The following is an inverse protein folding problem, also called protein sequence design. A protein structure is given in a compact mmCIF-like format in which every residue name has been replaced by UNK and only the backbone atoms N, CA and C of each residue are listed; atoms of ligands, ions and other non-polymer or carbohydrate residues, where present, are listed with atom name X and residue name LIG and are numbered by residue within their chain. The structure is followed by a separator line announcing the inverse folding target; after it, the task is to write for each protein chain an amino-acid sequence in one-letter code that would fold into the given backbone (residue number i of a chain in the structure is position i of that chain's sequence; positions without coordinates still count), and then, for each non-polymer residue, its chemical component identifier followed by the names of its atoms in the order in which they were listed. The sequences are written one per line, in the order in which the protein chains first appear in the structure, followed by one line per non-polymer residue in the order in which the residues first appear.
data_IF_760932394794
#
_entry.id   IF_760932394794
#
_cell.length_a   1.000
_cell.length_b   1.000
_cell.length_c   1.000
_cell.angle_alpha   90.00
_cell.angle_beta   90.00
_cell.angle_gamma   90.00
#
_symmetry.space_group_name_H-M   'P 1'
#
loop_
_entity.id
_entity.type
_entity.pdbx_description
1 polymer ?
#
# COMPACT_ATOMS: atom_id res chain seq x y z
N UNK A 1 -10.59 -11.29 20.97
CA UNK A 1 -12.20 -10.25 21.90
C UNK A 1 -11.07 -9.12 21.88
N UNK A 2 -11.18 -7.93 20.81
CA UNK A 2 -10.68 -7.07 21.80
C UNK A 2 -11.49 -6.05 21.36
N UNK A 3 -12.27 -5.22 22.08
CA UNK A 3 -13.03 -3.85 22.20
C UNK A 3 -13.40 -3.27 20.91
N UNK A 4 -14.98 -3.60 20.53
CA UNK A 4 -15.65 -2.30 19.59
C UNK A 4 -16.25 -1.23 20.22
N UNK A 5 -14.94 -0.11 21.24
CA UNK A 5 -14.81 1.00 22.29
C UNK A 5 -15.53 2.41 21.05
N UNK A 6 -15.21 2.55 19.61
CA UNK A 6 -15.17 3.46 18.83
C UNK A 6 -16.24 4.29 18.87
N UNK A 7 -17.61 3.28 18.68
CA UNK A 7 -19.00 3.42 18.27
C UNK A 7 -19.26 4.13 18.89
N UNK A 8 -19.63 4.60 20.42
CA UNK A 8 -19.76 5.62 21.55
C UNK A 8 -19.46 6.27 21.87
N UNK A 9 -19.53 7.74 21.35
CA UNK A 9 -19.13 8.84 21.98
C UNK A 9 -20.64 9.75 21.84
N UNK A 10 -21.82 9.31 22.44
CA UNK A 10 -22.85 10.60 22.68
C UNK A 10 -22.81 11.05 24.06
N UNK A 11 -22.98 12.01 23.64
CA UNK A 11 -23.89 13.34 24.90
C UNK A 11 -23.39 13.11 26.28
N UNK A 12 -23.35 14.43 26.77
CA UNK A 12 -23.78 15.22 28.08
C UNK A 12 -22.84 16.40 27.86
N UNK A 13 -23.19 17.78 27.75
CA UNK A 13 -24.28 18.79 28.90
C UNK A 13 -23.71 20.40 27.96
N UNK A 14 -25.40 20.74 27.95
CA UNK A 14 -25.92 22.18 27.77
C UNK A 14 -25.66 22.98 28.46
N UNK A 15 -24.49 23.95 28.23
CA UNK A 15 -24.58 26.06 28.85
C UNK A 15 -25.77 26.47 27.81
N UNK A 16 -26.79 27.22 27.70
CA UNK A 16 -27.78 27.89 27.15
C UNK A 16 -27.17 29.67 27.57
N UNK A 17 -26.39 29.65 26.73
CA UNK A 17 -26.07 31.14 26.19
C UNK A 17 -26.59 31.67 24.37
N UNK A 18 -27.08 32.69 24.40
CA UNK A 18 -28.28 33.17 23.40
C UNK A 18 -26.67 33.37 22.93
N UNK A 19 -26.53 33.07 21.45
CA UNK A 19 -25.74 33.38 20.52
C UNK A 19 -26.87 33.20 18.90
N UNK A 20 -26.72 34.59 18.47
CA UNK A 20 -27.06 33.62 16.60
C UNK A 20 -26.41 32.30 16.35
N UNK A 21 -27.68 31.36 15.66
CA UNK A 21 -27.32 30.41 15.45
C UNK A 21 -26.01 30.37 14.01
N UNK A 22 -25.10 30.29 14.16
CA UNK A 22 -24.11 31.25 12.75
C UNK A 22 -24.38 29.78 11.77
N UNK A 23 -24.65 30.19 10.26
CA UNK A 23 -25.03 29.24 9.38
C UNK A 23 -23.79 28.67 9.29
N UNK A 24 -23.13 28.90 9.48
CA UNK A 24 -21.81 27.71 9.49
C UNK A 24 -21.59 26.90 10.83
N UNK A 25 -22.37 26.70 11.67
CA UNK A 25 -21.97 25.82 12.81
C UNK A 25 -22.12 24.69 12.23
N UNK A 26 -22.71 23.78 11.80
CA UNK A 26 -23.10 22.37 10.94
C UNK A 26 -21.61 22.18 10.64
N UNK A 27 -21.63 23.13 9.53
CA UNK A 27 -20.31 22.27 8.73
C UNK A 27 -19.03 22.60 9.75
N UNK A 28 -18.41 23.96 10.38
CA UNK A 28 -18.03 23.43 11.61
C UNK A 28 -17.85 22.24 12.42
N UNK A 29 -18.37 21.88 12.98
CA UNK A 29 -19.05 20.65 13.75
C UNK A 29 -18.67 19.44 12.92
N UNK A 30 -19.00 19.18 11.92
CA UNK A 30 -18.94 18.03 10.52
C UNK A 30 -17.27 18.22 10.58
N UNK A 31 -16.44 19.51 10.27
CA UNK A 31 -15.43 19.54 9.69
C UNK A 31 -14.49 19.07 11.34
N UNK A 32 -14.62 19.41 12.29
CA UNK A 32 -14.11 19.22 13.50
C UNK A 32 -14.27 17.60 14.10
N UNK A 33 -15.19 17.37 13.66
CA UNK A 33 -15.73 15.80 13.57
C UNK A 33 -14.63 14.65 12.71
N UNK A 34 -14.83 15.26 11.48
CA UNK A 34 -14.14 14.22 10.35
C UNK A 34 -12.26 14.57 10.81
N UNK A 35 -11.85 15.70 11.11
CA UNK A 35 -10.48 15.85 11.76
C UNK A 35 -10.06 14.83 12.76
N UNK A 36 -10.79 14.65 13.82
CA UNK A 36 -10.79 13.63 15.43
C UNK A 36 -10.77 12.22 14.77
N UNK A 37 -11.87 11.87 13.69
CA UNK A 37 -11.66 10.69 12.79
C UNK A 37 -10.78 10.27 12.40
N UNK A 38 -9.99 11.58 11.86
CA UNK A 38 -8.78 10.60 10.83
C UNK A 38 -8.03 10.52 11.87
N UNK A 39 -7.97 11.51 12.66
CA UNK A 39 -6.66 11.16 13.83
C UNK A 39 -7.03 9.98 15.11
N UNK A 40 -7.89 9.47 14.64
CA UNK A 40 -8.55 8.20 15.41
C UNK A 40 -8.13 7.22 14.34
N UNK A 41 -8.26 7.46 13.69
CA UNK A 41 -7.85 6.50 12.36
C UNK A 41 -6.94 5.29 12.66
N UNK A 42 -6.90 4.02 12.76
CA UNK A 42 -6.06 2.95 12.59
C UNK A 42 -4.44 3.31 12.33
N UNK A 43 -3.20 2.78 13.22
CA UNK A 43 -2.09 3.49 12.90
C UNK A 43 -1.85 2.84 11.03
N UNK A 44 -2.39 1.71 11.01
CA UNK A 44 -2.11 1.28 9.91
C UNK A 44 -2.73 1.23 8.29
N UNK A 45 -3.22 2.58 8.66
CA UNK A 45 -4.06 3.14 7.72
C UNK A 45 -3.65 3.84 6.61
N UNK A 46 -2.47 4.30 7.29
CA UNK A 46 -1.21 4.87 6.21
C UNK A 46 -0.64 4.17 5.58
N UNK A 47 -0.25 3.16 5.92
CA UNK A 47 0.33 1.48 5.08
C UNK A 47 -0.50 0.74 3.76
N UNK A 48 -1.69 0.74 4.41
CA UNK A 48 -2.52 -0.01 3.93
C UNK A 48 -3.95 0.59 2.53
N UNK A 49 -4.01 1.87 3.38
CA UNK A 49 -5.27 2.86 2.63
C UNK A 49 -4.47 4.18 2.34
N UNK A 50 -3.73 4.38 1.63
CA UNK A 50 -2.59 5.63 1.60
C UNK A 50 -3.16 6.92 0.87
N UNK A 51 -4.10 5.63 0.01
CA UNK A 51 -4.88 6.89 -0.96
C UNK A 51 -6.14 7.40 -0.98
N UNK A 52 -6.80 6.26 0.37
CA UNK A 52 -8.23 6.85 0.78
C UNK A 52 -8.04 7.84 2.50
N UNK A 53 -6.79 7.43 2.82
CA UNK A 53 -6.47 8.31 3.06
C UNK A 53 -5.53 9.29 3.12
N UNK A 54 -5.19 10.15 2.25
CA UNK A 54 -4.98 11.47 1.50
C UNK A 54 -6.08 11.67 1.08
N UNK A 55 -6.77 11.04 0.37
CA UNK A 55 -8.29 11.72 -0.34
C UNK A 55 -9.13 12.33 0.55
N UNK A 56 -9.32 11.86 2.20
CA UNK A 56 -10.35 11.93 3.20
C UNK A 56 -9.46 13.45 3.83
N UNK A 57 -7.67 14.37 3.61
CA UNK A 57 -7.10 14.57 3.79
C UNK A 57 -7.69 15.55 3.55
N UNK A 58 -7.89 15.86 1.76
CA UNK A 58 -8.32 16.63 1.15
C UNK A 58 -8.96 16.99 1.24
N UNK A 59 -10.18 16.37 1.17
CA UNK A 59 -11.71 16.59 1.50
C UNK A 59 -11.96 17.25 2.75
N UNK A 60 -11.41 17.20 4.37
CA UNK A 60 -11.22 18.37 4.92
C UNK A 60 -10.58 18.99 4.73
N UNK A 61 -9.33 19.32 3.67
CA UNK A 61 -8.78 21.00 3.80
C UNK A 61 -9.91 21.33 3.05
N UNK A 62 -10.32 20.92 1.86
CA UNK A 62 -11.19 21.51 0.94
C UNK A 62 -13.12 22.01 1.63
N UNK A 63 -12.73 21.42 3.06
CA UNK A 63 -14.21 21.68 3.87
C UNK A 63 -13.60 23.09 4.57
N UNK A 64 -12.75 23.04 5.19
CA UNK A 64 -12.22 24.26 5.79
C UNK A 64 -11.94 25.35 4.67
N UNK A 65 -11.49 25.30 3.58
CA UNK A 65 -11.41 26.47 2.45
C UNK A 65 -12.88 26.93 2.09
N UNK A 66 -13.71 26.17 2.00
CA UNK A 66 -14.93 26.31 1.72
C UNK A 66 -15.50 26.45 3.31
N UNK A 67 -15.63 27.05 4.17
CA UNK A 67 -15.90 27.18 5.63
C UNK A 67 -15.19 28.94 5.65
N UNK A 68 -13.96 29.15 5.41
CA UNK A 68 -13.54 30.60 5.30
C UNK A 68 -14.32 30.93 4.35
N UNK A 69 -14.63 31.03 3.33
CA UNK A 69 -15.04 31.04 2.15
C UNK A 69 -16.97 31.49 2.70
N UNK A 70 -17.29 30.98 3.52
CA UNK A 70 -18.64 31.57 3.96
C UNK A 70 -19.39 30.43 2.84
N UNK A 71 -18.68 29.19 2.09
CA UNK A 71 -19.40 28.37 1.58
C UNK A 71 -19.85 27.39 2.27
N UNK A 72 -21.43 27.41 2.98
CA UNK A 72 -21.27 26.67 4.20
C UNK A 72 -22.01 25.16 3.72
N UNK A 73 -22.45 24.99 2.51
CA UNK A 73 -23.12 24.37 1.67
C UNK A 73 -21.64 23.32 1.45
N UNK A 74 -20.85 23.72 0.67
CA UNK A 74 -19.98 23.13 0.44
C UNK A 74 -18.87 22.66 1.49
N UNK A 75 -18.80 23.51 2.61
CA UNK A 75 -18.12 22.76 3.38
C UNK A 75 -18.81 21.89 4.33
N UNK A 76 -19.75 21.75 4.12
CA UNK A 76 -20.89 20.46 5.09
C UNK A 76 -20.90 19.12 3.96
N UNK A 77 -20.73 19.19 2.75
CA UNK A 77 -20.59 18.27 1.88
C UNK A 77 -19.30 17.58 2.03
N UNK A 78 -18.28 18.69 1.77
CA UNK A 78 -17.10 18.47 1.62
C UNK A 78 -16.73 16.95 2.98
N UNK A 79 -17.06 17.69 4.19
CA UNK A 79 -17.26 17.26 5.16
C UNK A 79 -17.42 15.71 5.80
N UNK A 80 -18.89 15.75 5.40
CA UNK A 80 -19.85 14.59 5.15
C UNK A 80 -18.65 13.14 4.27
N UNK A 81 -18.17 13.86 3.17
CA UNK A 81 -17.34 12.95 2.22
C UNK A 81 -16.38 12.42 3.23
N UNK A 82 -15.44 13.19 3.56
CA UNK A 82 -14.59 12.33 4.30
C UNK A 82 -14.86 11.82 5.39
N UNK A 83 -15.49 12.19 6.14
CA UNK A 83 -16.34 11.45 7.57
C UNK A 83 -16.70 10.17 6.69
N UNK A 84 -17.24 9.86 5.55
CA UNK A 84 -17.47 8.28 4.76
C UNK A 84 -16.30 7.70 4.22
N UNK A 85 -15.39 8.57 3.42
CA UNK A 85 -14.14 7.54 3.43
C UNK A 85 -13.35 7.22 4.57
N UNK A 86 -13.64 8.13 5.65
CA UNK A 86 -12.76 7.48 6.80
C UNK A 86 -13.58 6.31 7.61
N UNK A 87 -14.83 6.50 7.38
CA UNK A 87 -15.43 5.08 7.68
C UNK A 87 -15.57 4.06 7.12
N UNK A 88 -14.95 4.17 5.97
CA UNK A 88 -14.65 3.24 5.12
C UNK A 88 -13.12 2.39 5.18
N UNK A 89 -12.53 3.13 6.13
CA UNK A 89 -10.42 2.28 6.62
C UNK A 89 -10.66 1.29 6.77
N UNK A 90 -11.70 0.80 8.06
CA UNK A 90 -11.43 -0.46 8.49
C UNK A 90 -11.42 -1.94 7.48
N UNK A 91 -12.73 -1.73 6.70
CA UNK A 91 -12.66 -2.48 5.48
C UNK A 91 -11.90 -2.45 4.27
N UNK A 92 -11.40 -1.48 4.12
CA UNK A 92 -10.50 -1.32 2.61
C UNK A 92 -9.22 -1.64 3.03
N UNK A 93 -8.73 -1.71 4.61
CA UNK A 93 -7.53 -2.37 5.54
C UNK A 93 -7.53 -3.61 5.39
N UNK A 94 -8.51 -3.94 6.10
CA UNK A 94 -8.50 -5.27 5.87
C UNK A 94 -8.97 -6.05 4.66
N UNK A 95 -9.26 -5.98 3.17
CA UNK A 95 -9.44 -5.99 2.13
C UNK A 95 -8.03 -5.93 1.79
N UNK A 96 -7.15 -5.23 1.98
CA UNK A 96 -5.95 -4.83 1.37
C UNK A 96 -5.02 -6.07 1.97
N UNK A 97 -4.91 -6.59 3.13
CA UNK A 97 -4.46 -7.13 3.99
C UNK A 97 -4.54 -9.00 3.75
N UNK A 98 -5.53 -8.89 3.19
CA UNK A 98 -5.98 -10.21 2.43
C UNK A 98 -5.26 -10.63 1.23
N UNK A 99 -5.81 -9.29 0.73
CA UNK A 99 -5.08 -9.43 -1.00
C UNK A 99 -3.21 -9.56 -1.05
N UNK A 100 -3.13 -8.61 0.22
CA UNK A 100 -1.41 -9.04 0.21
C UNK A 100 -0.93 -9.72 0.71
N UNK A 101 -1.53 -10.46 2.00
CA UNK A 101 -1.55 -11.72 2.14
C UNK A 101 -1.23 -12.65 1.38
N UNK A 102 -2.67 -12.66 0.32
CA UNK A 102 -2.47 -13.88 -0.83
C UNK A 102 -1.60 -13.57 -1.53
N UNK A 103 -0.71 -12.09 -1.79
CA UNK A 103 0.30 -12.11 -2.92
C UNK A 103 1.70 -12.27 -2.64
N UNK A 104 1.69 -12.18 -1.34
CA UNK A 104 2.60 -12.60 -0.41
C UNK A 104 2.85 -14.60 -1.02
N UNK A 105 1.73 -14.88 -0.23
CA UNK A 105 2.10 -16.56 -0.35
C UNK A 105 2.38 -16.44 -1.89
N UNK A 106 1.49 -16.44 -2.72
CA UNK A 106 1.80 -16.82 -4.23
C UNK A 106 3.11 -16.43 -4.55
N UNK A 107 3.90 -15.24 -4.39
CA UNK A 107 5.48 -15.01 -4.63
C UNK A 107 6.60 -15.97 -3.88
N UNK A 108 5.98 -16.51 -2.69
CA UNK A 108 6.64 -17.14 -1.59
C UNK A 108 7.12 -18.66 -2.36
N UNK A 109 6.01 -19.21 -3.08
CA UNK A 109 5.40 -20.54 -3.17
C UNK A 109 6.29 -20.44 -4.51
N UNK A 110 6.34 -19.66 -5.40
CA UNK A 110 6.50 -19.80 -6.67
C UNK A 110 8.47 -19.24 -7.17
N UNK A 111 8.59 -17.68 -6.72
CA UNK A 111 10.08 -17.10 -6.75
C UNK A 111 11.02 -17.82 -6.76
N UNK A 112 11.19 -18.38 -5.44
CA UNK A 112 12.25 -19.18 -5.55
C UNK A 112 12.60 -20.20 -6.13
N UNK A 113 11.55 -21.01 -6.73
CA UNK A 113 11.81 -21.87 -7.72
C UNK A 113 11.98 -21.18 -8.85
N UNK A 114 11.99 -20.38 -9.34
CA UNK A 114 12.27 -19.90 -10.99
C UNK A 114 13.67 -19.11 -10.38
N UNK A 115 14.01 -18.46 -9.03
CA UNK A 115 15.18 -18.29 -9.19
C UNK A 115 15.91 -19.32 -9.15
N UNK A 116 15.99 -20.64 -8.44
CA UNK A 116 16.82 -21.63 -8.63
C UNK A 116 16.73 -22.23 -10.35
N UNK A 117 15.55 -21.96 -10.92
CA UNK A 117 15.82 -22.40 -12.34
C UNK A 117 16.97 -20.89 -12.80
N UNK A 118 16.94 -20.20 -12.94
CA UNK A 118 17.93 -18.56 -13.48
C UNK A 118 19.69 -19.62 -13.30
N UNK A 119 19.32 -19.72 -11.73
CA UNK A 119 20.94 -19.94 -11.33
C UNK A 119 21.22 -21.31 -11.82
N UNK A 120 20.82 -22.64 -12.32
CA UNK A 120 21.15 -23.59 -13.17
C UNK A 120 21.30 -23.45 -14.80
N UNK A 121 20.50 -22.22 -15.30
CA UNK A 121 21.04 -22.38 -15.82
C UNK A 121 21.86 -21.06 -16.77
N UNK A 122 22.54 -20.25 -15.64
CA UNK A 122 23.52 -19.42 -15.29
C UNK A 122 24.77 -20.47 -15.35
N UNK A 123 24.53 -21.32 -14.35
CA UNK A 123 25.77 -22.19 -14.24
C UNK A 123 26.05 -23.02 -15.53
N UNK A 124 25.22 -23.49 -16.17
CA UNK A 124 25.18 -24.51 -17.48
C UNK A 124 25.63 -23.33 -18.15
N UNK A 125 25.36 -22.38 -18.79
CA UNK A 125 26.15 -21.49 -19.80
C UNK A 125 27.11 -21.05 -18.96
N UNK A 126 27.44 -20.77 -18.31
CA UNK A 126 28.99 -19.92 -18.05
C UNK A 126 30.14 -21.45 -17.92
N UNK A 127 29.76 -22.40 -18.41
CA UNK A 127 30.52 -23.38 -18.91
C UNK A 127 30.56 -23.97 -20.00
N UNK A 128 29.59 -23.41 -20.96
CA UNK A 128 29.96 -23.52 -22.45
C UNK A 128 30.97 -23.08 -23.13
N UNK A 129 31.83 -23.49 -24.08
CA UNK A 129 32.71 -22.82 -24.81
C UNK A 129 31.59 -22.20 -26.32
N UNK A 130 30.47 -23.00 -26.51
CA UNK A 130 29.61 -22.26 -27.20
C UNK A 130 28.39 -21.73 -26.94
N UNK A 131 27.98 -21.10 -26.80
CA UNK A 131 26.64 -20.87 -25.92
C UNK A 131 25.42 -20.78 -27.73
N UNK A 132 24.01 -20.97 -26.91
CA UNK A 132 22.92 -21.41 -27.38
C UNK A 132 23.13 -20.18 -28.52
N UNK A 133 22.24 -20.22 -29.80
CA UNK A 133 21.72 -19.41 -30.34
C UNK A 133 21.03 -17.37 -29.85
N UNK A 134 21.49 -16.44 -29.92
CA UNK A 134 20.86 -15.44 -29.22
C UNK A 134 21.18 -15.17 -27.74
N UNK A 135 21.70 -15.99 -26.69
CA UNK A 135 22.62 -16.00 -26.06
C UNK A 135 24.18 -15.41 -26.05
N UNK A 136 24.54 -14.11 -25.38
CA UNK A 136 25.59 -13.45 -25.27
C UNK A 136 26.77 -13.73 -23.95
N UNK A 137 28.10 -14.10 -24.12
CA UNK A 137 28.73 -14.11 -22.33
C UNK A 137 28.76 -12.77 -21.58
N UNK A 138 28.41 -11.93 -22.26
CA UNK A 138 27.76 -10.45 -21.59
C UNK A 138 26.31 -10.62 -20.66
N UNK A 139 25.25 -11.23 -21.99
CA UNK A 139 24.35 -11.50 -20.79
C UNK A 139 24.03 -12.82 -19.80
N UNK A 140 25.49 -13.69 -19.61
CA UNK A 140 25.45 -14.68 -18.72
C UNK A 140 26.04 -13.97 -17.69
N UNK A 141 27.07 -13.03 -17.80
CA UNK A 141 27.77 -12.06 -16.42
C UNK A 141 26.94 -11.48 -16.30
N UNK A 142 26.59 -10.52 -17.06
CA UNK A 142 24.93 -9.54 -16.51
C UNK A 142 23.58 -10.19 -15.72
N UNK A 143 23.42 -11.52 -15.72
CA UNK A 143 22.61 -12.19 -15.19
C UNK A 143 23.13 -12.74 -13.97
N UNK A 144 24.13 -12.96 -13.81
CA UNK A 144 25.04 -13.37 -12.81
C UNK A 144 25.37 -12.50 -11.75
N UNK A 145 25.20 -11.10 -12.11
CA UNK A 145 25.46 -10.04 -11.17
C UNK A 145 23.74 -9.63 -10.61
N UNK A 146 22.84 -9.97 -11.61
CA UNK A 146 21.64 -9.41 -11.38
C UNK A 146 20.75 -11.18 -10.35
N UNK A 147 21.07 -12.11 -10.52
CA UNK A 147 20.96 -12.98 -9.93
C UNK A 147 21.35 -12.82 -8.25
N UNK A 148 22.66 -12.10 -7.99
CA UNK A 148 22.62 -11.93 -6.51
C UNK A 148 22.18 -10.41 -5.99
N UNK A 149 21.78 -9.60 -6.33
CA UNK A 149 20.59 -8.60 -6.70
C UNK A 149 19.56 -8.81 -6.01
N UNK A 150 19.05 -10.20 -6.68
CA UNK A 150 17.60 -10.54 -6.71
C UNK A 150 17.73 -11.63 -5.14
N UNK A 151 18.64 -12.29 -4.95
CA UNK A 151 19.15 -13.31 -4.02
C UNK A 151 18.93 -12.14 -2.82
N UNK A 152 19.46 -10.75 -2.57
CA UNK A 152 19.77 -9.65 -1.52
C UNK A 152 18.48 -9.15 -1.33
N UNK A 153 17.90 -9.06 -2.41
CA UNK A 153 16.53 -8.41 -2.73
C UNK A 153 15.21 -9.14 -1.91
N UNK A 154 15.51 -10.63 -2.25
CA UNK A 154 14.38 -11.66 -1.75
C UNK A 154 14.46 -11.76 -0.51
N UNK A 155 15.76 -11.57 0.42
CA UNK A 155 16.07 -11.42 1.63
C UNK A 155 15.73 -10.36 2.39
N UNK A 156 16.05 -9.35 1.72
CA UNK A 156 15.32 -7.86 2.35
C UNK A 156 13.54 -7.81 2.47
N UNK A 157 13.10 -8.56 1.13
CA UNK A 157 11.84 -8.90 1.39
C UNK A 157 11.17 -9.73 2.08
N UNK A 158 11.91 -10.78 2.24
CA UNK A 158 11.38 -11.69 3.35
C UNK A 158 11.63 -10.85 5.11
N UNK A 159 12.39 -10.26 5.22
CA UNK A 159 13.01 -9.29 6.55
C UNK A 159 11.35 -8.42 6.74
N UNK A 160 11.04 -7.90 5.68
CA UNK A 160 10.09 -6.92 5.87
C UNK A 160 8.48 -7.77 6.15
N UNK A 161 8.45 -9.15 5.88
CA UNK A 161 7.09 -9.90 5.93
C UNK A 161 7.26 -10.28 7.44
N UNK A 162 8.54 -10.76 7.67
CA UNK A 162 8.85 -10.98 9.43
C UNK A 162 8.18 -9.94 10.20
N UNK A 163 9.03 -8.64 10.06
CA UNK A 163 8.46 -7.42 10.13
C UNK A 163 7.19 -7.16 10.19
N UNK A 164 6.01 -7.73 9.72
CA UNK A 164 5.03 -7.44 9.38
C UNK A 164 4.42 -6.20 8.23
N UNK A 165 5.44 -5.93 7.43
CA UNK A 165 5.35 -4.79 6.27
C UNK A 165 5.36 -5.68 4.99
N UNK A 166 3.74 -6.17 5.14
CA UNK A 166 3.75 -7.28 3.50
C UNK A 166 3.77 -6.15 2.73
N UNK A 167 3.47 -4.93 2.75
CA UNK A 167 3.09 -4.38 1.45
C UNK A 167 4.61 -3.85 0.76
N UNK A 168 5.66 -3.87 1.53
CA UNK A 168 6.78 -3.58 1.54
C UNK A 168 7.39 -4.56 0.74
N UNK A 169 7.27 -6.17 1.33
CA UNK A 169 7.94 -7.10 1.14
C UNK A 169 7.24 -7.65 -0.23
N UNK A 170 5.87 -6.87 -0.49
CA UNK A 170 5.17 -7.87 -1.95
C UNK A 170 5.65 -6.91 -2.97
N UNK A 171 5.91 -5.41 -2.54
CA UNK A 171 6.50 -4.32 -3.68
C UNK A 171 8.03 -4.93 -3.77
N UNK A 172 8.83 -5.36 -3.08
CA UNK A 172 10.10 -5.98 -3.01
C UNK A 172 9.76 -7.43 -4.13
N UNK A 173 9.10 -8.60 -3.85
CA UNK A 173 9.26 -9.65 -4.61
C UNK A 173 8.79 -9.06 -5.57
N UNK A 174 8.10 -8.63 -5.55
CA UNK A 174 7.10 -8.05 -7.42
C UNK A 174 8.46 -7.70 -8.43
N UNK A 175 9.07 -6.71 -7.80
CA UNK A 175 11.06 -6.34 -8.27
C UNK A 175 11.23 -7.83 -8.33
N UNK A 176 11.56 -8.19 -7.49
CA UNK A 176 12.48 -9.84 -8.16
C UNK A 176 11.81 -10.38 -8.98
N UNK A 177 10.77 -10.53 -8.94
CA UNK A 177 9.74 -11.35 -9.81
C UNK A 177 10.24 -10.74 -11.22
N UNK A 178 10.14 -9.58 -11.52
CA UNK A 178 10.63 -9.21 -12.78
C UNK A 178 11.82 -9.21 -13.39
N UNK A 179 13.22 -8.79 -12.57
CA UNK A 179 14.05 -9.19 -12.57
C UNK A 179 14.52 -10.62 -13.06
N UNK A 180 13.74 -11.75 -12.57
CA UNK A 180 14.03 -12.70 -12.56
C UNK A 180 13.61 -13.15 -14.00
N UNK A 181 12.33 -13.13 -14.57
CA UNK A 181 11.44 -12.94 -15.83
C UNK A 181 12.21 -11.96 -16.96
N UNK A 182 13.27 -11.41 -16.91
CA UNK A 182 14.59 -10.64 -17.41
C UNK A 182 15.16 -11.42 -17.83
N UNK A 183 16.21 -12.14 -16.46
CA UNK A 183 17.21 -12.93 -16.82
C UNK A 183 16.50 -13.91 -17.40
N UNK A 184 15.52 -14.99 -17.09
CA UNK A 184 15.05 -15.50 -18.32
C UNK A 184 14.91 -15.45 -19.72
N UNK A 185 14.54 -14.47 -19.81
CA UNK A 185 14.41 -13.97 -21.33
C UNK A 185 16.18 -13.82 -21.95
N UNK A 186 16.73 -12.77 -21.13
CA UNK A 186 18.12 -12.71 -21.60
C UNK A 186 19.07 -14.35 -21.90
N UNK A 187 18.86 -15.23 -21.11
CA UNK A 187 19.33 -16.40 -20.89
C UNK A 187 18.62 -17.58 -21.92
N UNK A 188 17.71 -17.06 -22.30
CA UNK A 188 16.88 -17.63 -23.83
C UNK A 188 15.95 -19.24 -23.24
N UNK A 189 15.46 -18.60 -22.04
CA UNK A 189 14.51 -19.46 -21.13
C UNK A 189 13.09 -19.52 -21.74
N UNK A 190 12.27 -18.27 -22.19
CA UNK A 190 11.72 -17.93 -22.65
C UNK A 190 11.05 -18.68 -23.99
N UNK A 191 12.01 -19.14 -25.06
CA UNK A 191 10.74 -19.89 -25.88
C UNK A 191 11.13 -21.48 -26.06
N UNK A 192 10.13 -22.06 -26.06
CA UNK A 192 9.90 -23.97 -26.35
C UNK A 192 8.33 -23.48 -27.37
#
# INVERSE_FOLDING_TARGET
MLNASWKRAALGLVAVAAVACSPGKPAQTAITAAEEALAAAPADAKMYVAAEYQKASDQITAAKAALEQKDYTTALASAKEASTTIGAFAGAIETTKKEVTANWTMMTDSLPGMVGTVEKRVNELSRMSRLPTGVTRASVDGAKTTLAEVKTMWGEATKSAEAGNLMDAVKKGTTCRTKTREMMTALGMGKS
#
